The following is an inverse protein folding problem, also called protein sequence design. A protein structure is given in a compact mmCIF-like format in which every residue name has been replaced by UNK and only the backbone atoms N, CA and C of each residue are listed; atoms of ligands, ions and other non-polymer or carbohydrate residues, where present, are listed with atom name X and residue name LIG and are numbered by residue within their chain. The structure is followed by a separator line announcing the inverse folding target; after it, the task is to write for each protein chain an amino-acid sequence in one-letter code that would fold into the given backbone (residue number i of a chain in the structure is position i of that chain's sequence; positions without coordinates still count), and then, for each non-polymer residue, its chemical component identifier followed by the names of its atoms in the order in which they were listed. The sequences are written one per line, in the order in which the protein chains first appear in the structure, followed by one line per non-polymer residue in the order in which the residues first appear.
data_IF_495160469160
#
_entry.id   IF_495160469160
#
_cell.length_a   1.000
_cell.length_b   1.000
_cell.length_c   1.000
_cell.angle_alpha   90.00
_cell.angle_beta   90.00
_cell.angle_gamma   90.00
#
_symmetry.space_group_name_H-M   'P 1'
#
loop_
_entity.id
_entity.type
_entity.pdbx_description
1 polymer ?
#
# COMPACT_ATOMS: atom_id res chain seq x y z
N UNK A 1 -9.00 7.37 3.39
CA UNK A 1 -8.35 6.58 4.68
C UNK A 1 -7.95 7.09 5.37
N UNK A 2 -7.38 7.15 6.93
CA UNK A 2 -6.57 7.53 8.09
C UNK A 2 -5.86 6.16 7.92
N UNK A 3 -4.92 6.70 8.03
CA UNK A 3 -3.96 5.90 8.23
C UNK A 3 -3.12 6.67 9.34
N UNK A 4 -3.67 5.75 11.03
CA UNK A 4 -3.33 6.09 11.65
C UNK A 4 -1.93 5.06 12.31
N UNK A 5 -0.80 5.69 12.64
CA UNK A 5 -0.08 4.95 13.11
C UNK A 5 -0.08 4.44 14.92
N UNK A 6 -0.92 3.82 14.83
CA UNK A 6 -1.52 2.82 16.14
C UNK A 6 -0.27 2.66 17.37
N UNK A 7 -0.61 3.50 18.44
CA UNK A 7 0.54 2.71 19.32
C UNK A 7 0.11 1.28 20.03
N UNK A 8 0.85 -0.09 20.34
CA UNK A 8 0.74 -1.35 19.87
C UNK A 8 -0.61 -1.54 21.14
N UNK A 9 -0.63 -1.26 22.10
CA UNK A 9 -1.89 -1.35 23.03
C UNK A 9 -3.26 -1.43 23.01
N UNK A 10 -3.39 0.05 21.57
CA UNK A 10 -4.61 -0.16 21.46
C UNK A 10 -5.00 -0.90 20.40
N UNK A 11 -4.66 -1.13 19.96
CA UNK A 11 -4.50 -2.34 18.69
C UNK A 11 -5.55 -3.71 19.08
N UNK A 12 -5.28 -4.35 20.16
CA UNK A 12 -5.56 -5.26 20.87
C UNK A 12 -6.08 -5.23 21.67
N UNK A 13 -6.67 -3.70 22.43
CA UNK A 13 -7.45 -3.37 23.74
C UNK A 13 -6.11 -3.61 25.19
N UNK A 14 -6.98 -2.68 25.84
CA UNK A 14 -6.28 -2.57 27.36
C UNK A 14 -6.64 -3.39 28.66
N UNK A 15 -5.65 -4.52 29.24
CA UNK A 15 -6.40 -5.27 30.19
C UNK A 15 -6.74 -4.11 31.47
N UNK A 16 -7.91 -4.85 31.88
CA UNK A 16 -8.94 -4.42 33.03
C UNK A 16 -9.22 -4.97 34.25
N UNK A 17 -9.09 -5.06 35.13
CA UNK A 17 -9.50 -6.25 36.31
C UNK A 17 -11.30 -5.75 36.73
N UNK A 18 -11.67 -6.86 36.90
CA UNK A 18 -13.30 -6.26 36.87
C UNK A 18 -13.67 -7.64 38.12
N UNK A 19 -14.80 -6.88 39.26
CA UNK A 19 -14.67 -8.42 40.28
C UNK A 19 -16.14 -9.44 39.73
N UNK A 20 -15.68 -10.55 39.47
CA UNK A 20 -16.90 -11.32 39.00
C UNK A 20 -17.46 -12.48 40.23
N UNK A 21 -18.29 -12.80 40.18
CA UNK A 21 -19.16 -13.80 41.13
C UNK A 21 -19.48 -14.89 40.36
N UNK A 22 -18.61 -15.96 41.00
CA UNK A 22 -19.01 -17.42 40.37
C UNK A 22 -19.56 -18.32 41.90
N UNK A 23 -20.91 -18.29 41.92
CA UNK A 23 -21.49 -18.99 42.54
C UNK A 23 -21.48 -18.06 44.21
N UNK A 24 -20.89 -18.83 44.90
CA UNK A 24 -20.98 -17.46 46.46
C UNK A 24 -19.51 -17.19 46.60
N UNK A 25 -18.69 -16.88 45.89
CA UNK A 25 -17.60 -16.36 45.64
C UNK A 25 -16.84 -15.50 44.73
N UNK A 26 -16.21 -14.28 45.11
CA UNK A 26 -15.79 -13.39 44.10
C UNK A 26 -14.35 -13.89 43.66
N UNK A 27 -14.11 -13.56 42.59
CA UNK A 27 -13.20 -13.49 41.60
C UNK A 27 -12.57 -12.24 40.89
N UNK A 28 -11.39 -11.76 41.24
CA UNK A 28 -10.98 -11.03 40.64
C UNK A 28 -10.64 -11.47 38.70
N UNK A 29 -11.42 -10.75 38.20
CA UNK A 29 -11.04 -11.35 36.39
C UNK A 29 -10.36 -10.52 35.24
N UNK A 30 -9.61 -10.98 34.79
CA UNK A 30 -9.12 -9.94 33.73
C UNK A 30 -9.64 -9.89 32.80
N UNK A 31 -10.88 -8.98 32.36
CA UNK A 31 -10.73 -8.50 31.04
C UNK A 31 -10.27 -7.16 30.10
N UNK A 32 -10.64 -7.40 28.91
CA UNK A 32 -9.88 -6.65 27.82
C UNK A 32 -11.25 -5.75 27.63
N UNK A 33 -10.48 -4.21 27.08
CA UNK A 33 -11.15 -3.23 26.38
C UNK A 33 -11.35 -3.55 25.08
N UNK A 34 -12.14 -3.23 24.48
CA UNK A 34 -12.87 -3.29 22.91
C UNK A 34 -11.10 -2.57 22.05
N UNK A 35 -11.19 -3.22 21.11
CA UNK A 35 -9.60 -3.12 20.17
C UNK A 35 -9.86 -2.06 19.32
N UNK A 36 -8.94 -1.20 19.08
CA UNK A 36 -9.84 -0.34 17.70
C UNK A 36 -9.81 -0.87 16.46
N UNK A 37 -9.12 -2.13 16.18
CA UNK A 37 -9.23 -2.55 15.13
C UNK A 37 -11.36 -3.47 15.19
N UNK A 38 -11.75 -3.82 16.10
CA UNK A 38 -12.78 -4.45 16.66
C UNK A 38 -13.46 -3.08 16.14
N UNK A 39 -13.58 -2.43 17.40
CA UNK A 39 -14.53 -0.95 17.04
C UNK A 39 -14.69 -0.01 16.09
N UNK A 40 -13.76 -0.24 15.08
CA UNK A 40 -13.53 0.26 13.79
C UNK A 40 -15.03 -0.05 13.05
N UNK A 41 -15.24 -1.57 13.01
CA UNK A 41 -16.57 -1.98 12.28
C UNK A 41 -17.16 -1.76 12.61
N UNK A 42 -17.91 -2.08 14.36
CA UNK A 42 -19.02 -1.41 14.96
C UNK A 42 -18.94 0.41 14.19
N UNK A 43 -18.34 1.14 14.71
CA UNK A 43 -18.27 2.21 14.35
C UNK A 43 -18.88 2.52 12.70
N UNK A 44 -18.13 1.68 11.75
CA UNK A 44 -18.45 1.82 10.66
C UNK A 44 -19.71 1.28 10.31
N UNK A 45 -20.54 0.26 10.98
CA UNK A 45 -21.75 -0.20 10.87
C UNK A 45 -22.62 0.73 10.98
N UNK A 46 -22.42 1.39 12.91
CA UNK A 46 -23.61 2.42 13.10
C UNK A 46 -23.74 3.59 11.82
N UNK A 47 -22.05 4.28 11.71
CA UNK A 47 -22.29 5.48 10.60
C UNK A 47 -22.96 4.67 9.51
N UNK A 48 -22.94 3.64 8.66
CA UNK A 48 -23.53 3.10 7.26
C UNK A 48 -24.88 2.57 7.07
N UNK A 49 -25.21 1.92 8.56
CA UNK A 49 -26.16 0.94 8.56
C UNK A 49 -25.82 -0.59 7.64
N UNK A 50 -24.71 -1.05 7.43
CA UNK A 50 -24.39 -1.69 6.49
C UNK A 50 -23.89 -2.61 8.00
N UNK A 51 -24.57 -4.20 7.31
CA UNK A 51 -24.11 -5.39 8.26
C UNK A 51 -23.21 -5.99 7.75
N UNK A 52 -22.60 -5.92 6.59
CA UNK A 52 -21.65 -6.71 5.98
C UNK A 52 -20.20 -5.86 5.68
N UNK A 53 -19.35 -6.61 5.26
CA UNK A 53 -18.01 -5.54 4.66
C UNK A 53 -16.74 -6.06 4.73
N UNK A 54 -15.68 -5.33 4.10
CA UNK A 54 -14.01 -6.10 4.62
C UNK A 54 -13.50 -5.36 5.37
N UNK A 55 -12.86 -6.00 6.63
CA UNK A 55 -12.09 -5.27 7.07
C UNK A 55 -10.54 -5.54 6.88
N UNK A 56 -9.75 -4.42 6.29
CA UNK A 56 -8.68 -4.80 5.74
C UNK A 56 -7.43 -4.15 6.60
N UNK A 57 -6.57 -5.03 6.78
CA UNK A 57 -5.35 -5.08 7.45
C UNK A 57 -3.85 -5.22 6.58
N UNK A 58 -3.35 -4.00 6.19
CA UNK A 58 -2.11 -3.59 5.51
C UNK A 58 -1.35 -3.87 6.62
N UNK A 59 0.11 -4.66 5.89
CA UNK A 59 1.20 -5.18 6.81
C UNK A 59 1.22 -5.86 7.64
N UNK A 60 0.35 -6.87 7.70
CA UNK A 60 -0.11 -7.37 8.96
C UNK A 60 1.44 -8.29 9.51
N UNK A 61 2.46 -8.52 8.09
CA UNK A 61 3.20 -9.42 8.62
C UNK A 61 4.62 -8.25 8.79
N UNK A 62 4.39 -6.92 8.93
CA UNK A 62 5.42 -6.46 9.94
C UNK A 62 5.10 -5.51 11.36
N UNK A 63 4.15 -6.71 11.87
CA UNK A 63 3.59 -6.27 13.08
C UNK A 63 5.01 -6.92 14.26
N UNK A 64 5.20 -6.27 15.53
CA UNK A 64 6.32 -6.68 16.48
C UNK A 64 6.15 -8.16 16.88
N UNK A 65 7.22 -8.61 17.32
CA UNK A 65 7.43 -10.53 17.96
C UNK A 65 6.55 -10.45 18.85
N UNK A 66 5.98 -9.54 20.26
CA UNK A 66 4.82 -9.31 20.65
C UNK A 66 3.38 -9.49 20.93
N UNK A 67 3.41 -8.86 19.37
CA UNK A 67 2.05 -9.21 18.77
C UNK A 67 1.46 -9.49 17.70
N UNK A 68 2.53 -10.44 16.88
CA UNK A 68 2.57 -11.46 15.89
C UNK A 68 1.77 -12.33 16.51
N UNK A 69 1.75 -13.55 17.60
CA UNK A 69 1.13 -14.58 17.63
C UNK A 69 -0.58 -14.05 18.31
N UNK A 70 -1.25 -12.62 18.97
CA UNK A 70 -2.18 -12.17 18.97
C UNK A 70 -2.68 -11.86 18.05
N UNK A 71 -1.90 -10.72 16.39
CA UNK A 71 -2.89 -11.18 15.25
C UNK A 71 -3.25 -12.16 14.66
N UNK A 72 -1.82 -13.46 14.74
CA UNK A 72 -2.32 -14.45 14.11
C UNK A 72 -3.38 -15.33 14.51
N UNK A 73 -3.78 -15.21 16.05
CA UNK A 73 -5.26 -15.64 16.59
C UNK A 73 -6.27 -15.01 16.20
N UNK A 74 -5.95 -13.62 15.83
CA UNK A 74 -7.28 -12.65 15.72
C UNK A 74 -7.88 -13.09 14.41
N UNK A 75 -6.90 -13.73 13.10
CA UNK A 75 -7.06 -14.14 12.28
C UNK A 75 -7.65 -15.44 11.72
N UNK A 76 -7.55 -16.14 12.91
CA UNK A 76 -7.92 -17.14 12.74
C UNK A 76 -9.57 -16.94 13.81
N UNK A 77 -9.16 -16.79 14.52
CA UNK A 77 -11.15 -16.90 15.55
C UNK A 77 -11.46 -15.38 15.33
N UNK A 78 -11.30 -14.55 14.61
CA UNK A 78 -11.90 -13.34 14.41
C UNK A 78 -12.33 -12.29 15.80
N UNK A 79 -11.38 -12.94 16.78
CA UNK A 79 -11.59 -12.45 18.24
C UNK A 79 -10.41 -11.73 19.04
N UNK A 80 -10.51 -10.90 19.42
CA UNK A 80 -9.79 -9.85 20.45
C UNK A 80 -10.32 -9.96 21.77
N UNK A 81 -9.48 -11.32 22.62
CA UNK A 81 -10.32 -11.44 24.17
C UNK A 81 -11.30 -11.62 23.84
N UNK A 82 -12.44 -11.24 24.79
CA UNK A 82 -13.86 -11.68 24.36
C UNK A 82 -14.76 -10.64 23.80
N UNK A 83 -14.14 -9.91 22.53
CA UNK A 83 -14.47 -9.28 21.34
C UNK A 83 -14.71 -10.06 20.13
N UNK A 84 -15.54 -9.87 19.26
CA UNK A 84 -15.36 -10.52 18.15
C UNK A 84 -15.84 -9.60 17.22
N UNK A 85 -15.17 -9.79 15.77
CA UNK A 85 -15.33 -9.11 14.67
C UNK A 85 -17.00 -9.80 14.33
N UNK A 86 -18.58 -8.59 13.95
CA UNK A 86 -19.42 -9.08 13.58
C UNK A 86 -19.23 -9.91 12.74
N UNK A 87 -20.51 -10.94 12.88
CA UNK A 87 -20.67 -11.85 11.29
C UNK A 87 -20.84 -10.94 9.77
N UNK A 88 -20.66 -11.46 9.07
CA UNK A 88 -20.73 -10.32 7.54
C UNK A 88 -19.35 -10.43 7.53
N UNK A 89 -18.39 -10.04 8.46
CA UNK A 89 -17.24 -9.00 7.78
C UNK A 89 -16.09 -9.94 7.28
N UNK A 90 -15.48 -9.91 6.41
CA UNK A 90 -14.34 -10.68 6.16
C UNK A 90 -12.87 -9.83 6.35
N UNK A 91 -12.12 -10.69 6.93
CA UNK A 91 -10.70 -9.94 7.04
C UNK A 91 -9.86 -10.34 6.27
N UNK A 92 -9.48 -9.34 5.47
CA UNK A 92 -8.23 -9.35 4.25
C UNK A 92 -7.23 -8.54 4.77
N UNK A 93 -6.31 -9.37 4.36
CA UNK A 93 -4.63 -8.82 4.73
C UNK A 93 -3.67 -8.82 4.04
N UNK A 94 -2.86 -7.59 3.66
CA UNK A 94 -2.07 -7.59 2.99
C UNK A 94 -0.31 -7.51 3.86
N UNK A 95 0.74 -7.57 2.78
CA UNK A 95 2.01 -8.11 3.48
C UNK A 95 3.00 -8.39 2.14
N UNK A 96 4.05 -7.44 2.48
CA UNK A 96 5.31 -7.99 1.30
C UNK A 96 5.62 -8.76 1.63
N UNK A 97 6.57 -9.79 0.78
CA UNK A 97 7.47 -10.62 1.01
C UNK A 97 8.97 -10.01 1.50
N UNK A 98 9.57 -11.04 2.15
CA UNK A 98 10.99 -10.72 2.91
C UNK A 98 11.82 -10.35 1.91
N UNK A 99 11.71 -10.59 0.82
CA UNK A 99 12.77 -10.17 -0.22
C UNK A 99 12.34 -8.66 -0.05
N UNK A 100 11.60 -7.77 0.16
CA UNK A 100 11.13 -6.26 -0.02
C UNK A 100 11.44 -5.78 1.54
N UNK A 101 11.32 -6.42 2.91
CA UNK A 101 11.29 -5.86 4.03
C UNK A 101 11.76 -7.13 4.62
N UNK A 102 13.17 -6.72 5.27
CA UNK A 102 13.69 -7.25 6.25
C UNK A 102 13.28 -7.77 7.84
N UNK A 103 12.48 -6.72 8.03
CA UNK A 103 11.08 -6.61 9.12
C UNK A 103 10.34 -7.56 8.98
N UNK A 104 10.48 -7.92 8.05
CA UNK A 104 8.82 -9.17 7.78
C UNK A 104 9.38 -10.86 7.88
N UNK A 105 8.03 -11.17 8.59
CA UNK A 105 8.38 -12.48 8.74
C UNK A 105 7.28 -13.44 7.93
N UNK A 106 7.73 -14.14 7.77
CA UNK A 106 6.65 -15.63 6.93
C UNK A 106 5.89 -16.03 8.25
N UNK A 107 4.47 -16.26 7.64
CA UNK A 107 3.53 -17.19 7.96
C UNK A 107 4.17 -18.76 7.84
N UNK A 108 3.93 -19.55 9.49
CA UNK A 108 4.04 -20.55 9.50
C UNK A 108 3.11 -21.47 8.77
N UNK A 109 3.56 -22.78 8.45
CA UNK A 109 2.17 -23.58 7.63
C UNK A 109 0.85 -23.74 8.17
N UNK A 110 1.07 -23.56 9.86
CA UNK A 110 0.24 -23.85 10.66
C UNK A 110 -1.03 -22.85 10.15
N UNK A 111 -0.65 -21.55 10.08
CA UNK A 111 -1.30 -20.38 9.73
C UNK A 111 -1.41 -20.03 8.30
N UNK A 112 -0.68 -20.62 7.12
CA UNK A 112 -0.98 -20.37 5.48
C UNK A 112 -2.06 -21.02 5.68
N UNK A 113 -1.55 -22.49 6.49
CA UNK A 113 -3.05 -23.56 5.84
C UNK A 113 -4.67 -22.97 5.84
N UNK A 114 -4.88 -22.22 7.14
CA UNK A 114 -6.13 -21.43 7.10
C UNK A 114 -6.28 -20.05 7.04
N UNK A 115 -5.56 -19.56 6.00
CA UNK A 115 -5.68 -18.42 5.14
C UNK A 115 -6.17 -18.59 4.04
N UNK A 116 -6.42 -18.02 2.85
CA UNK A 116 -5.87 -17.99 1.14
C UNK A 116 -5.14 -16.84 1.25
N UNK A 117 -4.18 -17.50 0.37
CA UNK A 117 -2.95 -16.42 0.06
C UNK A 117 -3.28 -16.41 -1.28
N UNK A 118 -3.01 -15.22 -1.61
CA UNK A 118 -2.69 -14.55 -3.05
C UNK A 118 -1.84 -13.65 -3.15
N UNK A 119 -0.98 -13.85 -4.45
CA UNK A 119 -0.38 -13.74 -4.94
C UNK A 119 -0.13 -12.50 -5.83
N UNK A 120 0.10 -11.80 -5.45
CA UNK A 120 -0.11 -10.04 -5.97
C UNK A 120 0.84 -9.65 -7.14
N UNK A 121 1.21 -9.90 -8.38
CA UNK A 121 2.22 -9.13 -8.93
C UNK A 121 1.80 -8.13 -9.50
N UNK A 122 3.34 -7.24 -10.26
CA UNK A 122 3.07 -6.21 -10.99
C UNK A 122 2.88 -6.58 -12.44
N UNK A 123 1.95 -6.19 -12.83
CA UNK A 123 1.78 -6.10 -14.43
C UNK A 123 1.35 -4.84 -15.41
N UNK A 124 2.26 -4.54 -16.19
CA UNK A 124 1.96 -3.47 -16.95
C UNK A 124 0.52 -3.14 -17.54
N UNK A 125 0.28 -4.01 -18.48
CA UNK A 125 -0.64 -3.91 -19.11
C UNK A 125 -2.21 -3.50 -18.45
N UNK A 126 -2.44 -3.98 -16.95
CA UNK A 126 -3.46 -4.11 -15.68
C UNK A 126 -2.71 -2.87 -15.48
N UNK A 127 -1.83 -2.25 -14.91
CA UNK A 127 -1.46 -0.88 -14.79
C UNK A 127 -2.01 0.15 -15.79
N UNK A 128 -1.50 -0.09 -16.93
CA UNK A 128 -2.12 0.89 -17.98
C UNK A 128 -3.30 1.48 -17.89
N UNK A 129 -4.18 0.60 -18.02
CA UNK A 129 -5.17 1.14 -18.20
C UNK A 129 -6.00 2.00 -16.97
N UNK A 130 -5.36 1.62 -15.77
CA UNK A 130 -5.71 2.54 -14.56
C UNK A 130 -4.65 3.56 -14.83
N UNK A 131 -3.80 3.45 -15.31
CA UNK A 131 -3.05 4.73 -15.57
C UNK A 131 -3.71 5.84 -16.25
N UNK A 132 -4.32 5.69 -17.64
CA UNK A 132 -4.75 6.26 -18.25
C UNK A 132 -6.53 6.53 -17.72
N UNK A 133 -6.99 5.95 -16.95
CA UNK A 133 -8.25 6.17 -15.98
C UNK A 133 -7.83 7.40 -14.98
N UNK A 134 -6.49 7.11 -14.24
CA UNK A 134 -6.07 8.46 -13.16
C UNK A 134 -5.54 9.71 -13.96
N UNK A 135 -5.17 9.75 -15.09
CA UNK A 135 -4.68 10.68 -16.06
C UNK A 135 -3.44 10.66 -16.02
N UNK A 136 -2.80 9.95 -15.56
CA UNK A 136 -1.01 9.71 -15.81
C UNK A 136 -0.54 10.37 -17.13
N UNK A 137 0.52 11.06 -16.61
CA UNK A 137 1.52 11.55 -18.01
C UNK A 137 1.53 10.81 -19.17
N UNK A 138 1.22 11.29 -20.02
CA UNK A 138 1.53 10.78 -21.47
C UNK A 138 2.76 10.04 -21.59
N UNK A 139 4.02 11.04 -21.52
CA UNK A 139 5.18 10.62 -21.26
C UNK A 139 5.88 9.50 -20.36
N UNK A 140 4.75 9.15 -19.62
CA UNK A 140 5.45 7.91 -18.43
C UNK A 140 4.65 6.86 -19.30
N UNK A 141 3.48 6.76 -19.41
CA UNK A 141 2.49 5.92 -20.08
C UNK A 141 3.52 5.49 -21.52
N UNK A 142 4.08 6.33 -22.28
CA UNK A 142 5.02 6.16 -23.35
C UNK A 142 6.04 5.21 -23.64
N UNK A 143 6.55 5.94 -22.57
CA UNK A 143 8.30 5.44 -22.24
C UNK A 143 8.30 4.03 -21.39
N UNK A 144 6.80 3.73 -20.79
CA UNK A 144 6.97 2.73 -20.77
C UNK A 144 6.21 1.71 -21.42
N UNK A 145 5.48 1.78 -21.98
CA UNK A 145 5.35 1.04 -23.81
C UNK A 145 6.36 0.25 -24.55
N UNK A 146 7.20 1.41 -24.49
CA UNK A 146 8.38 1.19 -24.94
C UNK A 146 9.49 0.38 -24.29
N UNK A 147 9.74 0.48 -22.78
CA UNK A 147 10.53 0.31 -21.69
C UNK A 147 9.77 -0.68 -20.84
N UNK A 148 9.35 -1.43 -21.11
CA UNK A 148 8.05 -1.95 -20.37
C UNK A 148 8.96 -2.91 -18.94
N UNK A 149 9.97 -3.32 -19.24
CA UNK A 149 10.61 -4.02 -17.83
C UNK A 149 11.56 -2.90 -17.42
N UNK A 150 11.26 -1.54 -17.23
CA UNK A 150 11.44 -0.60 -16.27
C UNK A 150 10.05 -0.12 -15.41
N UNK A 151 8.84 -0.76 -15.53
CA UNK A 151 7.81 -0.21 -14.97
C UNK A 151 8.03 -0.70 -13.52
N UNK A 152 8.47 -2.16 -13.48
CA UNK A 152 8.57 -2.47 -11.85
C UNK A 152 10.04 -3.71 -11.57
N UNK A 153 11.18 -2.86 -11.20
CA UNK A 153 12.57 -3.60 -11.01
C UNK A 153 12.86 -2.88 -10.18
N UNK A 154 13.36 -3.98 -9.53
CA UNK A 154 14.13 -4.42 -7.76
C UNK A 154 15.35 -4.90 -7.78
N UNK A 155 16.37 -4.17 -7.73
CA UNK A 155 17.66 -4.79 -7.72
C UNK A 155 18.43 -4.48 -6.55
N UNK A 156 19.24 -5.51 -5.90
CA UNK A 156 19.88 -5.45 -4.94
C UNK A 156 21.53 -5.00 -5.36
N UNK A 157 22.00 -3.84 -4.62
CA UNK A 157 23.64 -3.21 -5.11
C UNK A 157 24.23 -2.96 -3.67
N UNK A 158 25.83 -3.15 -3.78
CA UNK A 158 26.43 -3.38 -2.66
C UNK A 158 25.91 -1.48 -1.65
N UNK A 159 25.50 -0.96 -2.49
CA UNK A 159 25.03 0.74 -1.51
C UNK A 159 23.59 0.86 -1.24
N UNK A 160 23.26 -1.10 -1.55
CA UNK A 160 21.59 -1.21 -0.69
C UNK A 160 20.51 -1.11 -1.98
N UNK A 161 19.28 -1.20 -1.95
CA UNK A 161 18.42 -1.58 -3.08
C UNK A 161 18.19 -0.66 -4.09
N UNK A 162 17.99 -0.22 -5.26
CA UNK A 162 17.69 0.73 -6.74
C UNK A 162 16.78 -0.08 -6.81
N UNK A 163 16.02 0.88 -7.02
CA UNK A 163 14.28 0.70 -7.70
C UNK A 163 13.61 1.38 -8.69
N UNK A 164 12.78 0.82 -8.83
CA UNK A 164 11.45 1.69 -10.03
C UNK A 164 10.18 0.76 -9.82
N UNK A 165 9.13 1.89 -9.65
CA UNK A 165 7.92 0.81 -9.05
C UNK A 165 6.50 1.51 -9.94
N UNK A 166 5.42 1.23 -9.87
CA UNK A 166 4.15 1.55 -10.04
C UNK A 166 4.13 2.92 -9.56
N UNK A 167 4.26 2.95 -8.12
CA UNK A 167 3.90 4.11 -7.17
C UNK A 167 4.86 5.01 -7.20
N UNK A 168 5.97 5.04 -7.86
CA UNK A 168 7.30 5.87 -7.84
C UNK A 168 6.99 6.62 -9.45
N UNK A 169 6.36 5.91 -10.39
CA UNK A 169 6.23 6.48 -11.67
C UNK A 169 4.61 6.88 -11.50
N UNK A 170 3.67 7.18 -10.87
CA UNK A 170 2.67 7.60 -10.11
C UNK A 170 2.88 9.35 -9.61
N UNK A 171 3.99 8.67 -8.92
CA UNK A 171 4.30 10.21 -8.17
C UNK A 171 5.45 10.93 -8.98
N UNK A 172 6.25 10.44 -9.72
CA UNK A 172 6.85 11.66 -10.84
C UNK A 172 5.88 11.90 -11.66
N UNK A 173 4.95 11.52 -12.48
CA UNK A 173 4.05 11.62 -13.02
C UNK A 173 3.22 12.92 -12.51
N UNK A 174 2.46 13.06 -11.31
CA UNK A 174 1.66 14.47 -10.35
C UNK A 174 2.87 15.49 -10.57
N UNK A 175 4.50 14.86 -10.47
CA UNK A 175 5.39 16.36 -10.40
C UNK A 175 5.53 16.21 -11.53
N UNK A 176 5.23 15.89 -12.68
CA UNK A 176 5.68 16.24 -14.29
C UNK A 176 4.52 17.77 -14.58
N UNK A 177 3.32 17.17 -14.27
CA UNK A 177 2.36 17.79 -14.39
C UNK A 177 2.19 19.21 -13.56
N UNK A 178 2.38 19.34 -12.26
CA UNK A 178 3.06 20.18 -11.67
C UNK A 178 3.67 21.34 -12.07
N UNK A 179 5.01 20.45 -12.84
CA UNK A 179 5.92 20.98 -13.06
C UNK A 179 5.65 21.88 -14.18
N UNK A 180 5.18 21.08 -14.93
CA UNK A 180 4.49 21.92 -16.62
C UNK A 180 3.62 22.73 -16.36
N UNK A 181 3.03 23.05 -15.17
CA UNK A 181 1.22 24.25 -14.60
C UNK A 181 2.47 25.24 -14.66
N UNK A 182 3.42 25.04 -13.82
CA UNK A 182 4.62 25.99 -13.34
C UNK A 182 5.95 26.68 -14.26
N UNK A 183 6.20 26.19 -15.46
CA UNK A 183 7.07 26.26 -16.22
C UNK A 183 8.14 25.53 -15.98
N UNK A 184 8.05 25.01 -14.96
CA UNK A 184 9.82 24.09 -14.80
C UNK A 184 9.80 23.18 -15.37
N UNK A 185 10.99 22.48 -15.28
CA UNK A 185 11.80 21.39 -16.17
C UNK A 185 12.30 20.62 -15.63
N UNK A 186 11.57 18.99 -15.23
CA UNK A 186 12.02 17.76 -15.23
C UNK A 186 13.68 17.37 -15.01
N UNK A 187 14.45 17.66 -14.68
CA UNK A 187 15.87 16.84 -15.04
C UNK A 187 15.92 15.86 -14.20
N UNK A 188 17.11 15.09 -14.46
CA UNK A 188 17.46 13.67 -14.08
C UNK A 188 17.27 13.92 -12.66
N UNK A 189 17.93 14.87 -11.94
CA UNK A 189 18.40 14.77 -10.80
C UNK A 189 16.53 14.88 -9.75
N UNK A 190 15.36 15.46 -10.17
CA UNK A 190 14.21 15.41 -9.94
C UNK A 190 13.87 14.16 -10.37
N UNK A 191 13.76 13.28 -11.80
CA UNK A 191 13.29 11.75 -11.41
C UNK A 191 13.92 10.99 -10.72
N UNK A 192 15.30 11.03 -10.22
CA UNK A 192 15.74 9.99 -9.70
C UNK A 192 15.36 10.34 -8.21
N UNK A 193 14.67 11.23 -7.37
CA UNK A 193 13.87 11.36 -5.95
C UNK A 193 12.55 10.47 -6.54
N UNK A 194 12.25 10.28 -7.32
CA UNK A 194 10.77 8.80 -7.52
C UNK A 194 11.39 7.74 -7.77
N UNK A 195 12.13 7.77 -8.75
CA UNK A 195 12.83 6.49 -9.41
C UNK A 195 14.15 6.31 -8.88
N UNK A 196 14.70 5.55 -8.37
CA UNK A 196 15.83 4.86 -7.06
C UNK A 196 16.32 4.60 -8.20
N UNK A 197 16.14 4.12 -9.44
CA UNK A 197 17.00 3.12 -10.18
C UNK A 197 17.50 3.80 -11.04
N UNK A 198 19.12 4.15 -10.72
CA UNK A 198 19.91 5.13 -11.58
C UNK A 198 19.91 5.31 -13.02
N UNK A 199 19.79 3.91 -13.43
CA UNK A 199 20.03 3.95 -14.87
C UNK A 199 18.83 3.98 -15.58
N UNK A 200 17.57 3.80 -14.91
CA UNK A 200 16.13 4.24 -15.55
C UNK A 200 15.70 5.40 -15.34
N UNK A 201 16.37 6.26 -14.20
CA UNK A 201 15.90 7.76 -14.13
C UNK A 201 16.44 8.64 -14.93
N UNK A 202 17.96 7.71 -15.60
CA UNK A 202 18.88 8.77 -16.54
C UNK A 202 18.02 8.60 -17.97
N UNK A 203 17.67 7.36 -18.29
CA UNK A 203 16.30 6.72 -19.88
C UNK A 203 15.26 8.05 -19.56
N UNK A 204 15.18 7.24 -18.64
CA UNK A 204 13.89 8.14 -18.74
C UNK A 204 13.55 9.60 -18.68
N UNK A 205 14.31 10.33 -17.78
CA UNK A 205 14.68 11.65 -18.30
C UNK A 205 15.46 12.55 -19.56
N UNK A 206 16.32 11.05 -20.23
CA UNK A 206 16.49 11.78 -21.86
C UNK A 206 15.50 11.46 -22.60
N UNK A 207 14.61 10.66 -22.46
CA UNK A 207 13.46 10.09 -23.21
C UNK A 207 12.26 11.78 -23.46
N UNK A 208 12.16 11.89 -21.33
CA UNK A 208 11.17 13.02 -21.53
C UNK A 208 11.41 14.71 -22.28
N UNK A 209 12.98 14.62 -22.23
CA UNK A 209 13.37 15.86 -23.08
C UNK A 209 13.27 16.00 -24.66
N UNK A 210 13.03 14.80 -24.91
CA UNK A 210 13.07 14.20 -26.60
C UNK A 210 11.84 14.53 -26.73
N UNK A 211 10.50 13.89 -25.51
CA UNK A 211 9.13 13.87 -25.78
C UNK A 211 8.57 15.83 -25.68
N UNK A 212 9.58 16.29 -24.67
CA UNK A 212 8.90 18.02 -25.06
C UNK A 212 9.12 18.59 -26.65
N UNK A 213 10.46 18.33 -26.64
CA UNK A 213 11.23 18.84 -27.91
C UNK A 213 10.14 18.28 -29.23
N UNK A 214 9.78 16.71 -29.54
CA UNK A 214 8.83 16.60 -30.43
C UNK A 214 7.40 17.47 -30.10
N UNK A 215 6.80 17.40 -29.43
CA UNK A 215 5.88 17.97 -28.44
C UNK A 215 5.57 18.92 -29.04
N UNK A 216 6.71 20.11 -29.16
CA UNK A 216 6.75 21.65 -29.49
C UNK A 216 6.67 21.39 -30.87
N UNK A 217 7.77 20.57 -31.51
CA UNK A 217 7.64 20.75 -32.83
C UNK A 217 6.22 20.12 -33.85
N UNK A 218 5.81 19.40 -33.57
CA UNK A 218 4.36 18.90 -33.82
C UNK A 218 3.36 19.84 -33.82
N UNK A 219 3.17 21.05 -32.64
CA UNK A 219 2.64 21.94 -32.57
C UNK A 219 2.95 23.24 -33.67
N UNK A 220 4.25 23.69 -33.90
CA UNK A 220 4.67 24.59 -34.77
C UNK A 220 4.78 24.16 -36.20
N UNK A 221 4.35 22.86 -36.46
CA UNK A 221 4.13 22.08 -37.86
C UNK A 221 2.58 22.55 -38.17
N UNK A 222 1.57 22.13 -37.58
CA UNK A 222 0.07 22.28 -37.13
C UNK A 222 -0.33 24.04 -37.71
N UNK A 223 0.57 25.02 -37.20
CA UNK A 223 0.33 26.21 -37.33
C UNK A 223 0.70 26.80 -39.27
N UNK A 224 2.05 25.76 -39.36
CA UNK A 224 2.63 26.65 -40.38
C UNK A 224 1.31 26.00 -41.95
N UNK A 225 0.79 24.99 -41.42
CA UNK A 225 -0.25 24.44 -42.39
C UNK A 225 -1.69 24.79 -42.47
N UNK A 226 -2.09 25.97 -41.64
CA UNK A 226 -3.09 26.92 -41.84
C UNK A 226 -3.26 28.39 -41.88
N UNK A 227 -2.18 28.67 -43.06
CA UNK A 227 -2.09 29.59 -43.86
C UNK A 227 -2.07 29.39 -45.08
#
# INVERSE_FOLDING_TARGET
GDVYKRQRQSAVGLPFIVKKNYGEEEFSVTEYTMSEIISSVYDKMEKTGLKEGILFIDEINCVSETLAPMMLQFLQGKTFGNQKVPEGWVIVTAGNPPEYNKSVREFDVVTLDRIKKIDVEADFDVWKEYAYQQGIHPAVISYLELRRKNFYRVENTVDGKIFATARGWEDLSRLIQVYEILGKTVDREVVSQYIQHRMIAKDFAGYLALYYKYRTDSVSYTHLRAH
#
